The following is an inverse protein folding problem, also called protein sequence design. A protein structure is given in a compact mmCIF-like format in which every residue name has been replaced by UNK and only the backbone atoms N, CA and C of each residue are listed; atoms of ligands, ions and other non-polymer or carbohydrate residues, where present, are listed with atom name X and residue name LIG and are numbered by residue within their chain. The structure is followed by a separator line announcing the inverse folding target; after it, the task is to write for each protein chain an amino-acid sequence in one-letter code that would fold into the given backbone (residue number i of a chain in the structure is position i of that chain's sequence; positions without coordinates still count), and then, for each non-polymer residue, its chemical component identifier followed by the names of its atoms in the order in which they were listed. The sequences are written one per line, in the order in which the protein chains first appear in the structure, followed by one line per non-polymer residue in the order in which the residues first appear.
data_IF_975714358111
#
_entry.id   IF_975714358111
#
_cell.length_a   1.000
_cell.length_b   1.000
_cell.length_c   1.000
_cell.angle_alpha   90.00
_cell.angle_beta   90.00
_cell.angle_gamma   90.00
#
_symmetry.space_group_name_H-M   'P 1'
#
loop_
_entity.id
_entity.type
_entity.pdbx_description
1 polymer ?
#
# COMPACT_ATOMS: atom_id res chain seq x y z
N UNK A 1 -2.14 -39.95 13.38
CA UNK A 1 -3.66 -39.09 13.86
C UNK A 1 -3.38 -38.05 12.64
N UNK A 2 -2.32 -37.50 12.56
CA UNK A 2 -1.55 -36.24 11.67
C UNK A 2 -1.97 -36.41 10.75
N UNK A 3 -1.54 -37.90 9.80
CA UNK A 3 -1.64 -37.84 8.55
C UNK A 3 -2.84 -37.72 8.04
N UNK A 4 -4.33 -38.50 8.58
CA UNK A 4 -5.14 -38.23 8.34
C UNK A 4 -5.76 -36.58 8.14
N UNK A 5 -5.57 -35.88 8.60
CA UNK A 5 -5.82 -34.41 8.92
C UNK A 5 -5.38 -34.01 7.35
N UNK A 6 -3.86 -34.49 7.00
CA UNK A 6 -3.25 -33.88 6.44
C UNK A 6 -4.14 -34.22 4.50
N UNK A 7 -4.58 -35.11 4.48
CA UNK A 7 -4.97 -35.84 3.63
C UNK A 7 -6.65 -35.29 3.10
N UNK A 8 -7.15 -35.00 4.29
CA UNK A 8 -8.65 -34.42 4.38
C UNK A 8 -8.68 -33.46 3.50
N UNK A 9 -7.56 -32.22 4.75
CA UNK A 9 -6.75 -30.91 4.02
C UNK A 9 -6.83 -30.95 2.41
N UNK A 10 -6.16 -31.70 2.19
CA UNK A 10 -5.40 -31.64 0.80
C UNK A 10 -6.88 -31.89 -0.35
N UNK A 11 -7.81 -32.81 0.04
CA UNK A 11 -9.00 -33.41 -0.77
C UNK A 11 -10.04 -32.13 -0.66
N UNK A 12 -9.95 -31.03 0.48
CA UNK A 12 -10.74 -29.95 0.57
C UNK A 12 -10.45 -28.68 -0.33
N UNK A 13 -8.75 -28.62 -0.18
CA UNK A 13 -8.31 -27.60 -0.75
C UNK A 13 -8.55 -27.92 -2.63
N UNK A 14 -8.28 -29.08 -2.76
CA UNK A 14 -8.94 -29.70 -4.18
C UNK A 14 -10.13 -29.18 -4.92
N UNK A 15 -10.62 -29.61 -3.69
CA UNK A 15 -12.42 -29.43 -4.63
C UNK A 15 -12.88 -27.62 -4.16
N UNK A 16 -12.06 -26.94 -3.81
CA UNK A 16 -12.53 -25.01 -3.66
C UNK A 16 -11.57 -24.78 -4.96
N UNK A 17 -10.35 -25.43 -5.77
CA UNK A 17 -10.14 -25.49 -7.06
C UNK A 17 -10.66 -25.33 -7.75
N UNK A 18 -11.55 -26.92 -8.20
CA UNK A 18 -12.02 -27.34 -9.04
C UNK A 18 -12.94 -26.63 -9.02
N UNK A 19 -13.80 -26.12 -8.81
CA UNK A 19 -15.08 -25.18 -8.40
C UNK A 19 -15.00 -23.62 -9.12
N UNK A 20 -13.99 -23.13 -9.53
CA UNK A 20 -14.09 -22.01 -10.38
C UNK A 20 -13.70 -22.18 -11.43
N UNK A 21 -13.66 -23.49 -12.24
CA UNK A 21 -13.12 -23.39 -13.35
C UNK A 21 -15.16 -23.80 -13.91
N UNK A 22 -15.81 -24.33 -13.71
CA UNK A 22 -17.52 -24.70 -13.56
C UNK A 22 -17.84 -23.51 -13.44
N UNK A 23 -17.74 -22.46 -12.95
CA UNK A 23 -18.89 -21.71 -12.97
C UNK A 23 -18.46 -21.07 -14.50
N UNK A 24 -17.67 -20.80 -15.37
CA UNK A 24 -17.53 -20.29 -16.83
C UNK A 24 -18.25 -21.40 -17.29
N UNK A 25 -18.73 -22.33 -17.14
CA UNK A 25 -18.85 -23.74 -17.68
C UNK A 25 -21.03 -23.34 -17.99
N UNK A 26 -21.22 -22.54 -16.69
CA UNK A 26 -23.08 -22.17 -16.56
C UNK A 26 -23.18 -21.47 -17.60
N UNK A 27 -23.72 -22.15 -18.82
CA UNK A 27 -24.46 -21.61 -19.60
C UNK A 27 -25.74 -20.32 -19.06
N UNK A 28 -26.04 -20.19 -17.92
CA UNK A 28 -26.66 -19.23 -17.18
C UNK A 28 -26.30 -17.99 -17.26
N UNK A 29 -24.82 -17.73 -16.99
CA UNK A 29 -24.43 -16.49 -16.78
C UNK A 29 -23.84 -15.57 -18.17
N UNK A 30 -23.90 -16.44 -19.42
CA UNK A 30 -23.95 -16.52 -20.80
C UNK A 30 -25.15 -15.78 -20.99
N UNK A 31 -26.07 -15.61 -20.67
CA UNK A 31 -27.61 -15.86 -20.96
C UNK A 31 -27.98 -14.11 -20.21
N UNK A 32 -27.20 -14.02 -19.31
CA UNK A 32 -28.29 -12.67 -18.27
C UNK A 32 -26.86 -11.65 -19.07
N UNK A 33 -26.04 -11.44 -19.02
CA UNK A 33 -24.98 -10.17 -19.36
C UNK A 33 -24.08 -10.87 -20.99
N UNK A 34 -24.28 -11.12 -21.86
CA UNK A 34 -23.56 -11.60 -23.01
C UNK A 34 -22.49 -10.98 -23.36
N UNK A 35 -23.22 -9.56 -23.13
CA UNK A 35 -21.80 -8.83 -23.35
C UNK A 35 -20.36 -8.82 -23.21
N UNK A 36 -20.89 -8.91 -21.70
CA UNK A 36 -19.49 -9.23 -20.75
C UNK A 36 -19.02 -10.44 -20.64
N UNK A 37 -20.15 -11.38 -21.21
CA UNK A 37 -19.64 -13.08 -21.39
C UNK A 37 -18.46 -12.97 -22.36
N UNK A 38 -18.48 -12.56 -23.59
CA UNK A 38 -18.11 -12.48 -24.56
C UNK A 38 -16.69 -11.69 -24.50
N UNK A 39 -16.63 -10.37 -23.74
CA UNK A 39 -15.82 -9.95 -23.16
C UNK A 39 -14.60 -10.27 -22.84
N UNK A 40 -15.05 -11.05 -21.50
CA UNK A 40 -14.36 -12.08 -20.44
C UNK A 40 -14.13 -13.44 -20.91
N UNK A 41 -14.71 -13.88 -21.90
CA UNK A 41 -14.24 -14.66 -22.91
C UNK A 41 -13.17 -14.61 -24.18
N UNK A 42 -12.86 -13.62 -24.41
CA UNK A 42 -11.98 -12.59 -24.82
C UNK A 42 -10.33 -13.29 -24.24
N UNK A 43 -10.48 -12.44 -22.85
CA UNK A 43 -9.67 -11.82 -22.03
C UNK A 43 -9.15 -13.96 -21.76
N UNK A 44 -9.89 -15.02 -21.25
CA UNK A 44 -9.73 -15.84 -20.77
C UNK A 44 -9.31 -16.80 -22.07
N UNK A 45 -9.25 -16.89 -22.91
CA UNK A 45 -8.49 -17.25 -24.44
C UNK A 45 -7.34 -17.26 -24.38
N UNK A 46 -7.28 -15.57 -23.97
CA UNK A 46 -5.67 -15.24 -23.72
C UNK A 46 -5.61 -14.62 -24.75
N UNK A 47 -6.56 -14.44 -25.58
CA UNK A 47 -6.94 -13.15 -27.20
C UNK A 47 -6.93 -11.69 -27.08
N UNK A 48 -5.49 -11.11 -26.34
CA UNK A 48 -5.36 -9.83 -26.39
C UNK A 48 -3.70 -9.49 -25.37
N UNK A 49 -3.88 -10.38 -24.78
CA UNK A 49 -2.44 -10.34 -23.86
C UNK A 49 -1.14 -10.01 -24.90
N UNK A 50 -0.21 -9.08 -25.02
CA UNK A 50 0.72 -9.60 -26.10
C UNK A 50 1.39 -10.69 -26.10
N UNK A 51 2.17 -11.28 -27.34
CA UNK A 51 2.41 -12.62 -26.97
C UNK A 51 4.05 -12.59 -26.04
N UNK A 52 4.32 -13.82 -25.23
CA UNK A 52 5.12 -13.98 -24.81
C UNK A 52 6.53 -12.97 -25.39
N UNK A 53 6.82 -13.28 -26.76
CA UNK A 53 8.15 -12.54 -27.60
C UNK A 53 7.42 -11.31 -27.34
N UNK A 54 6.84 -10.36 -27.03
CA UNK A 54 6.21 -9.19 -27.37
C UNK A 54 6.79 -8.45 -25.71
N UNK A 55 6.77 -9.14 -24.41
CA UNK A 55 6.98 -9.21 -23.15
C UNK A 55 8.59 -8.43 -22.70
N UNK A 56 8.71 -7.64 -22.53
CA UNK A 56 10.03 -6.97 -22.67
C UNK A 56 10.68 -8.19 -21.75
N UNK A 57 12.12 -8.41 -22.25
CA UNK A 57 12.47 -8.78 -21.10
C UNK A 57 13.10 -8.85 -20.01
N UNK A 58 13.03 -9.73 -18.84
CA UNK A 58 12.81 -9.42 -17.45
C UNK A 58 14.52 -8.06 -17.39
N UNK A 59 14.32 -6.81 -17.17
CA UNK A 59 15.09 -6.33 -16.81
C UNK A 59 15.83 -6.49 -15.74
N UNK A 60 17.36 -6.74 -15.58
CA UNK A 60 18.30 -7.00 -14.78
C UNK A 60 18.06 -6.97 -13.29
N UNK A 61 17.74 -6.89 -12.61
CA UNK A 61 17.90 -6.63 -10.91
C UNK A 61 19.37 -6.52 -10.20
N UNK A 62 19.87 -5.60 -9.63
CA UNK A 62 21.10 -5.52 -9.21
C UNK A 62 21.18 -6.02 -8.05
N UNK A 63 22.28 -6.46 -7.88
CA UNK A 63 22.59 -6.99 -6.42
C UNK A 63 22.02 -8.26 -5.98
N UNK A 64 22.17 -8.72 -4.92
CA UNK A 64 21.95 -10.26 -4.38
C UNK A 64 21.05 -10.59 -3.29
N UNK A 65 20.06 -11.54 -3.17
CA UNK A 65 18.93 -11.75 -2.22
C UNK A 65 19.79 -11.10 -0.77
N UNK A 66 20.91 -11.32 -0.02
CA UNK A 66 21.74 -10.40 1.45
C UNK A 66 21.84 -9.49 1.34
N UNK A 67 21.59 -8.64 -0.19
CA UNK A 67 21.63 -6.91 -0.41
C UNK A 67 20.57 -6.80 -0.03
N UNK A 68 19.46 -7.17 -0.49
CA UNK A 68 17.95 -6.68 -0.11
C UNK A 68 17.68 -7.09 0.92
N UNK A 69 18.15 -8.06 1.58
CA UNK A 69 18.03 -8.26 3.14
C UNK A 69 18.36 -7.39 4.24
N UNK A 70 19.49 -6.95 3.50
CA UNK A 70 20.06 -5.64 4.55
C UNK A 70 19.53 -4.69 4.02
N UNK A 71 19.13 -3.82 3.09
CA UNK A 71 18.20 -3.04 2.65
C UNK A 71 16.72 -3.01 3.23
N UNK A 72 16.24 -4.10 3.53
CA UNK A 72 15.28 -4.17 4.13
C UNK A 72 14.67 -4.16 5.85
N UNK A 73 16.09 -4.93 6.29
CA UNK A 73 16.14 -4.44 7.46
C UNK A 73 16.47 -3.18 8.12
N UNK A 74 17.19 -2.62 7.27
CA UNK A 74 17.96 -0.68 7.38
C UNK A 74 16.39 -0.17 7.08
N UNK A 75 15.35 -0.44 6.41
CA UNK A 75 14.41 0.26 6.02
C UNK A 75 13.10 0.60 7.50
N UNK A 76 13.00 -1.14 7.49
CA UNK A 76 12.19 -1.13 8.68
C UNK A 76 13.07 -0.78 10.09
N UNK A 77 14.75 -0.62 10.15
CA UNK A 77 14.63 0.10 11.29
C UNK A 77 13.91 1.63 11.19
N UNK A 78 14.73 2.53 10.09
CA UNK A 78 14.03 3.95 9.83
C UNK A 78 12.40 3.45 10.15
N UNK A 79 11.89 2.46 9.74
CA UNK A 79 10.33 2.87 10.08
C UNK A 79 9.68 2.96 11.67
N UNK A 80 10.48 2.08 12.18
CA UNK A 80 10.48 2.04 13.63
C UNK A 80 10.78 3.05 14.52
N UNK A 81 11.75 3.71 14.05
CA UNK A 81 12.51 5.10 14.34
C UNK A 81 11.63 6.46 14.06
N UNK A 82 10.72 6.52 13.07
CA UNK A 82 9.62 7.30 12.42
C UNK A 82 8.84 7.09 13.32
N UNK A 83 8.39 5.51 13.83
CA UNK A 83 6.68 5.08 14.06
C UNK A 83 7.19 5.36 15.89
N UNK A 84 8.33 5.51 16.48
CA UNK A 84 8.47 6.06 17.69
C UNK A 84 8.57 7.73 18.06
N UNK A 85 9.12 8.45 16.84
CA UNK A 85 8.92 9.97 16.95
C UNK A 85 7.82 10.55 16.34
N UNK A 86 6.86 9.76 16.03
CA UNK A 86 5.66 10.21 15.99
C UNK A 86 4.73 9.88 17.57
N UNK A 87 5.28 8.93 18.07
CA UNK A 87 4.29 8.34 19.01
C UNK A 87 4.57 9.75 20.22
N UNK A 88 6.09 10.13 19.97
CA UNK A 88 6.83 10.91 21.02
C UNK A 88 6.74 12.27 20.37
N UNK A 89 6.79 12.94 19.54
CA UNK A 89 5.84 14.25 19.01
C UNK A 89 4.56 14.33 19.36
N UNK A 90 3.11 13.25 19.25
CA UNK A 90 2.14 13.53 20.31
C UNK A 90 1.10 13.83 18.80
N UNK A 91 -0.14 13.85 19.40
CA UNK A 91 -0.98 13.99 17.79
C UNK A 91 -0.58 15.64 17.27
N UNK A 92 -0.61 14.41 15.76
CA UNK A 92 -0.42 15.39 14.55
C UNK A 92 -1.92 17.05 14.43
N UNK A 93 -1.41 18.04 14.64
CA UNK A 93 -2.24 18.90 15.12
C UNK A 93 -3.20 18.70 14.17
N UNK A 94 -4.51 19.38 15.07
CA UNK A 94 -6.15 19.33 13.97
C UNK A 94 -5.61 19.46 12.79
N UNK A 95 -6.89 19.45 11.73
CA UNK A 95 -7.40 20.29 10.36
C UNK A 95 -7.87 21.50 10.96
N UNK A 96 -8.56 21.73 12.22
CA UNK A 96 -9.30 22.90 12.63
C UNK A 96 -7.79 23.89 12.98
N UNK A 97 -7.05 23.29 13.77
CA UNK A 97 -5.73 24.28 14.23
C UNK A 97 -4.79 24.82 13.24
N UNK A 98 -4.89 23.84 12.14
CA UNK A 98 -4.39 24.44 10.69
C UNK A 98 -4.60 25.18 9.98
N UNK A 99 -6.06 25.31 9.67
CA UNK A 99 -7.19 26.21 9.37
C UNK A 99 -7.26 27.64 9.87
N UNK A 100 -7.05 27.51 11.43
CA UNK A 100 -7.21 28.72 11.75
C UNK A 100 -5.55 29.30 11.84
N UNK A 101 -4.58 28.29 11.65
CA UNK A 101 -3.00 29.34 11.81
C UNK A 101 -2.95 29.53 10.29
N UNK A 102 -3.75 28.92 9.64
CA UNK A 102 -3.63 29.48 8.00
C UNK A 102 -4.14 31.02 7.77
N UNK A 103 -5.35 31.05 8.67
CA UNK A 103 -6.01 32.18 8.66
C UNK A 103 -5.60 33.45 9.44
N UNK A 104 -4.85 32.96 10.37
CA UNK A 104 -3.76 34.05 11.21
C UNK A 104 -2.45 34.76 10.16
N UNK A 105 -2.26 33.96 9.60
CA UNK A 105 -0.77 34.09 8.64
C UNK A 105 -1.31 34.93 7.44
N UNK A 106 -2.79 34.83 7.17
CA UNK A 106 -3.51 35.63 5.86
C UNK A 106 -3.17 37.13 6.75
N UNK A 107 -3.96 36.55 7.80
CA UNK A 107 -4.46 38.63 8.16
C UNK A 107 -3.31 39.07 8.89
N UNK A 108 -2.28 38.24 9.36
CA UNK A 108 -0.64 39.15 9.50
C UNK A 108 -0.12 39.81 8.16
N UNK A 109 -0.41 38.94 6.97
CA UNK A 109 0.20 39.45 5.61
C UNK A 109 -0.89 40.43 5.07
N UNK A 110 -2.18 41.13 5.46
CA UNK A 110 -3.01 42.05 5.07
C UNK A 110 -2.81 42.91 5.92
N UNK A 111 -2.49 42.81 7.41
CA UNK A 111 -2.35 44.35 7.73
C UNK A 111 -0.50 44.68 7.75
N UNK A 112 -0.07 44.03 7.57
CA UNK A 112 1.55 44.78 6.87
C UNK A 112 2.24 44.78 7.96
N UNK A 113 3.18 43.92 7.95
CA UNK A 113 4.01 43.75 9.01
C UNK A 113 5.02 44.81 9.21
N UNK A 114 4.63 45.29 10.66
CA UNK A 114 5.87 45.82 11.49
C UNK A 114 5.70 45.30 12.90
N UNK A 115 4.81 44.52 13.54
CA UNK A 115 4.49 44.41 14.86
C UNK A 115 3.98 43.05 15.51
N UNK A 116 3.81 41.77 14.42
CA UNK A 116 3.35 40.26 14.51
C UNK A 116 5.09 39.83 15.54
N UNK A 117 5.26 40.35 16.68
CA UNK A 117 6.48 39.28 17.39
C UNK A 117 6.20 37.38 16.50
N UNK A 118 7.49 37.01 17.02
CA UNK A 118 7.56 35.71 16.41
C UNK A 118 6.62 35.20 17.59
N UNK A 119 5.77 34.18 16.80
CA UNK A 119 4.72 33.25 17.69
C UNK A 119 5.80 31.98 18.03
N UNK A 120 5.88 32.20 19.72
CA UNK A 120 6.85 31.30 20.37
C UNK A 120 6.37 30.17 19.77
N UNK A 121 7.19 29.26 18.76
CA UNK A 121 7.38 27.92 18.73
C UNK A 121 7.31 27.23 19.75
N UNK A 122 6.31 26.65 20.11
CA UNK A 122 6.65 25.62 21.47
C UNK A 122 7.88 25.11 21.42
N UNK A 123 8.83 25.34 22.34
CA UNK A 123 10.03 25.06 22.61
C UNK A 123 10.34 23.69 22.33
N UNK A 124 11.02 23.01 21.35
CA UNK A 124 11.29 21.91 20.70
C UNK A 124 12.45 21.48 21.94
N UNK A 125 12.37 20.82 22.82
CA UNK A 125 13.57 20.07 23.91
C UNK A 125 14.94 20.08 22.90
N UNK A 126 15.74 20.49 23.65
CA UNK A 126 17.25 20.25 22.78
C UNK A 126 17.34 19.01 22.62
N UNK A 127 17.62 18.01 21.48
CA UNK A 127 18.19 16.35 21.16
C UNK A 127 19.24 16.26 22.46
N UNK A 128 18.46 15.12 23.17
CA UNK A 128 19.40 14.30 24.40
C UNK A 128 20.92 13.77 24.06
N UNK A 129 21.79 14.03 24.09
CA UNK A 129 23.13 13.28 23.36
C UNK A 129 23.02 11.75 23.47
N UNK A 130 22.69 11.23 22.90
CA UNK A 130 22.90 9.45 23.10
C UNK A 130 24.13 8.99 23.32
N UNK A 131 24.63 8.40 24.43
CA UNK A 131 25.61 7.39 25.17
C UNK A 131 26.04 6.87 23.80
#
# INVERSE_FOLDING_TARGET
MVRGIAISAALMCTALTGGCADLMQQSYISQIAPDWFEAKALEVKGAGYPELADVPVARPVDGTAAQWDVKTAAIKDQAAALEAKLLADGPIRSDEDVRATAAQWRATLEEGAAAAGHPTTPETPPPTPVP
#
